data_IF_792263417867
#
_entry.id   IF_792263417867
#
_cell.length_a   1.000
_cell.length_b   1.000
_cell.length_c   1.000
_cell.angle_alpha   90.00
_cell.angle_beta   90.00
_cell.angle_gamma   90.00
#
_symmetry.space_group_name_H-M   'P 1'
#
loop_
_entity.id
_entity.type
_entity.pdbx_description
1 polymer ?
#
# COMPACT_ATOMS: atom_id res chain seq x y z
N UNK A 1 6.53 -33.03 -51.85
CA UNK A 1 7.21 -32.85 -51.01
C UNK A 1 6.36 -31.64 -50.33
N UNK A 2 5.96 -32.33 -48.99
CA UNK A 2 4.81 -31.25 -48.04
C UNK A 2 6.19 -30.38 -47.15
N UNK A 3 6.15 -29.07 -47.46
CA UNK A 3 6.11 -28.11 -46.64
C UNK A 3 5.85 -28.41 -45.00
N UNK A 4 7.01 -28.76 -44.39
CA UNK A 4 6.78 -28.56 -43.02
C UNK A 4 6.48 -27.01 -42.88
N UNK A 5 5.40 -26.15 -41.83
CA UNK A 5 4.92 -24.89 -41.55
C UNK A 5 5.49 -25.30 -40.53
N UNK A 6 6.52 -24.54 -40.07
CA UNK A 6 7.26 -24.53 -38.59
C UNK A 6 5.78 -23.56 -38.14
N UNK A 7 5.76 -23.80 -36.59
CA UNK A 7 4.29 -23.35 -35.66
C UNK A 7 4.62 -21.73 -35.53
N UNK A 8 2.99 -21.67 -35.83
CA UNK A 8 2.43 -20.43 -35.88
C UNK A 8 2.81 -19.11 -34.74
N UNK A 9 3.62 -19.48 -33.36
CA UNK A 9 3.73 -18.72 -32.79
C UNK A 9 5.35 -18.76 -31.80
N UNK A 10 5.32 -17.40 -30.78
CA UNK A 10 6.85 -17.75 -30.89
C UNK A 10 6.55 -17.30 -29.06
N UNK A 11 7.37 -18.57 -28.61
CA UNK A 11 6.89 -18.50 -27.10
C UNK A 11 6.85 -17.33 -26.52
N UNK A 12 8.18 -16.31 -26.31
CA UNK A 12 8.23 -15.30 -25.87
C UNK A 12 6.38 -14.30 -25.99
N UNK A 13 6.03 -14.53 -27.02
CA UNK A 13 4.38 -13.57 -27.42
C UNK A 13 3.11 -14.66 -26.67
N UNK A 14 3.92 -16.29 -26.26
CA UNK A 14 2.72 -16.85 -25.37
C UNK A 14 2.66 -15.89 -24.23
N UNK A 15 4.28 -16.21 -23.44
CA UNK A 15 4.42 -15.23 -22.29
C UNK A 15 3.82 -14.16 -21.87
N UNK A 16 3.79 -13.20 -22.81
CA UNK A 16 3.24 -12.05 -22.68
C UNK A 16 1.89 -12.18 -22.69
N UNK A 17 1.31 -12.97 -23.30
CA UNK A 17 -0.35 -12.79 -23.40
C UNK A 17 -0.63 -13.38 -21.96
N UNK A 18 -0.11 -14.70 -21.65
CA UNK A 18 -0.22 -15.32 -20.08
C UNK A 18 -0.33 -14.03 -18.90
N UNK A 19 0.88 -13.13 -19.70
CA UNK A 19 1.40 -11.98 -18.49
C UNK A 19 0.40 -11.46 -18.35
N UNK A 20 -0.53 -10.42 -19.37
CA UNK A 20 -1.24 -10.10 -19.55
C UNK A 20 -2.73 -10.75 -18.76
N UNK A 21 -3.03 -12.14 -18.91
CA UNK A 21 -4.63 -12.31 -18.26
C UNK A 21 -4.24 -12.31 -16.91
N UNK A 22 -2.86 -12.50 -16.18
CA UNK A 22 -2.41 -12.70 -15.02
C UNK A 22 -2.51 -11.39 -14.38
N UNK A 23 -2.43 -10.30 -14.68
CA UNK A 23 -2.22 -9.13 -14.55
C UNK A 23 -3.89 -8.57 -14.32
N UNK A 24 -4.51 -9.22 -15.31
CA UNK A 24 -5.88 -8.50 -15.16
C UNK A 24 -6.70 -9.43 -14.07
N UNK A 25 -6.74 -10.48 -14.01
CA UNK A 25 -6.82 -11.46 -13.10
C UNK A 25 -6.53 -11.19 -11.01
N UNK A 26 -5.17 -10.71 -11.27
CA UNK A 26 -4.61 -10.14 -10.29
C UNK A 26 -5.57 -8.76 -9.86
N UNK A 27 -5.80 -8.17 -10.23
CA UNK A 27 -7.00 -6.86 -10.19
C UNK A 27 -8.42 -6.96 -9.82
N UNK A 28 -8.87 -8.76 -9.59
CA UNK A 28 -9.97 -9.25 -9.14
C UNK A 28 -11.06 -8.06 -9.01
N UNK A 29 -11.37 -8.18 -10.57
CA UNK A 29 -12.26 -7.21 -10.88
C UNK A 29 -13.80 -7.91 -10.96
N UNK A 30 -13.86 -9.19 -10.58
CA UNK A 30 -14.78 -10.40 -10.62
C UNK A 30 -14.83 -11.62 -9.52
N UNK A 31 -15.54 -12.13 -9.18
CA UNK A 31 -15.63 -13.34 -8.09
C UNK A 31 -14.26 -14.39 -8.70
N UNK A 32 -14.15 -15.13 -9.93
CA UNK A 32 -13.48 -15.72 -10.30
C UNK A 32 -11.90 -15.18 -10.22
N UNK A 33 -11.69 -13.75 -10.47
CA UNK A 33 -10.45 -13.36 -10.55
C UNK A 33 -10.09 -13.45 -9.59
N UNK A 34 -11.43 -12.70 -8.30
CA UNK A 34 -10.90 -12.94 -6.44
C UNK A 34 -10.21 -14.22 -6.43
N UNK A 35 -11.02 -15.39 -6.71
CA UNK A 35 -10.53 -16.92 -6.57
C UNK A 35 -9.17 -17.92 -7.24
N UNK A 36 -8.69 -16.94 -8.42
CA UNK A 36 -7.44 -16.94 -8.94
C UNK A 36 -6.06 -16.56 -8.07
N UNK A 37 -6.49 -15.02 -7.80
CA UNK A 37 -5.86 -14.40 -7.03
C UNK A 37 -5.55 -14.33 -6.04
N UNK A 38 -6.61 -15.49 -4.90
CA UNK A 38 -6.40 -16.00 -3.77
C UNK A 38 -5.41 -17.01 -3.99
N UNK A 39 -5.55 -18.66 -5.03
CA UNK A 39 -4.95 -19.25 -5.25
C UNK A 39 -3.72 -19.05 -6.04
N UNK A 40 -3.60 -17.85 -5.88
CA UNK A 40 -1.90 -17.55 -6.60
C UNK A 40 -1.83 -16.92 -5.26
N UNK A 41 -1.66 -15.97 -4.58
CA UNK A 41 -1.43 -15.47 -2.79
C UNK A 41 -0.73 -16.68 -2.11
N UNK A 42 -1.95 -17.72 -2.31
CA UNK A 42 -1.57 -19.31 -1.73
C UNK A 42 -0.20 -19.79 -2.08
N UNK A 43 -0.31 -19.81 -3.11
CA UNK A 43 1.15 -20.55 -3.83
C UNK A 43 2.24 -19.55 -3.48
N UNK A 44 2.53 -18.46 -3.62
CA UNK A 44 3.64 -17.51 -3.29
C UNK A 44 3.86 -17.60 -2.09
N UNK A 45 3.08 -17.59 -0.48
CA UNK A 45 3.16 -17.52 0.63
C UNK A 45 3.41 -18.71 0.83
N UNK A 46 3.72 -19.90 -0.13
CA UNK A 46 4.10 -21.00 0.53
C UNK A 46 5.01 -21.62 -0.11
N UNK A 47 5.45 -21.09 -1.45
CA UNK A 47 6.63 -21.02 -2.38
C UNK A 47 6.38 -19.85 -3.55
N UNK A 48 7.64 -19.58 -3.51
CA UNK A 48 9.08 -19.75 -2.95
C UNK A 48 8.97 -18.51 -1.34
N UNK A 49 7.41 -18.12 -1.02
CA UNK A 49 7.61 -17.11 0.34
C UNK A 49 7.80 -15.48 -0.20
N UNK A 50 7.55 -14.40 0.48
CA UNK A 50 8.40 -13.38 -0.04
C UNK A 50 10.08 -13.21 0.12
N UNK A 51 9.98 -12.89 -1.15
CA UNK A 51 11.82 -12.41 -1.09
C UNK A 51 12.58 -11.33 -1.98
N UNK A 52 13.28 -10.33 -1.76
CA UNK A 52 14.00 -9.54 -2.09
C UNK A 52 13.63 -9.52 -4.17
N UNK A 53 13.71 -10.54 -4.51
CA UNK A 53 13.18 -10.63 -6.27
C UNK A 53 11.74 -11.05 -6.48
N UNK A 54 11.18 -11.08 -5.50
CA UNK A 54 9.54 -11.08 -5.90
C UNK A 54 8.58 -10.34 -5.22
N UNK A 55 9.10 -9.45 -4.10
CA UNK A 55 8.20 -8.04 -3.23
C UNK A 55 7.37 -7.52 -4.71
N UNK A 56 7.93 -7.45 -5.92
CA UNK A 56 6.85 -6.73 -6.85
C UNK A 56 5.24 -7.19 -6.76
N UNK A 57 5.94 -8.47 -7.00
CA UNK A 57 4.49 -9.06 -7.12
C UNK A 57 3.34 -9.19 -6.17
N UNK A 58 4.06 -9.23 -4.90
CA UNK A 58 3.11 -8.87 -3.62
C UNK A 58 2.54 -7.59 -3.74
N UNK A 59 3.46 -6.61 -4.27
CA UNK A 59 2.67 -4.96 -4.30
C UNK A 59 1.16 -5.24 -4.94
N UNK A 60 1.29 -6.02 -6.30
CA UNK A 60 0.44 -6.07 -6.86
C UNK A 60 -0.74 -6.58 -6.62
N UNK A 61 -0.33 -7.72 -5.88
CA UNK A 61 -1.55 -8.35 -4.75
C UNK A 61 -1.93 -7.25 -4.19
N UNK A 62 -1.64 -6.39 -3.25
CA UNK A 62 -1.54 -5.75 -1.85
C UNK A 62 -2.32 -4.94 -2.95
N UNK A 63 -2.07 -4.07 -4.12
CA UNK A 63 -2.97 -2.85 -4.52
C UNK A 63 -4.19 -3.10 -4.98
N UNK A 64 -4.89 -4.41 -5.22
CA UNK A 64 -5.95 -5.09 -5.48
C UNK A 64 -6.80 -4.80 -4.12
N UNK A 65 -6.40 -4.88 -2.99
CA UNK A 65 -6.87 -4.69 -1.79
C UNK A 65 -8.46 -5.49 -0.98
N UNK A 66 -8.30 -6.55 -2.11
CA UNK A 66 -9.45 -7.68 -1.66
C UNK A 66 -8.74 -8.18 -0.54
N UNK A 67 -9.95 -8.43 0.08
CA UNK A 67 -10.08 -8.85 2.18
C UNK A 67 -9.85 -10.26 1.91
N UNK A 68 -10.23 -11.24 0.81
CA UNK A 68 -9.89 -12.76 1.30
C UNK A 68 -8.33 -13.16 0.45
N UNK A 69 -7.61 -12.08 -1.20
CA UNK A 69 -6.22 -12.36 -1.32
C UNK A 69 -5.56 -11.81 0.24
N UNK A 70 -5.77 -10.54 0.53
CA UNK A 70 -5.26 -9.95 1.63
C UNK A 70 -5.01 -10.95 2.92
N UNK A 71 -6.00 -11.15 3.42
CA UNK A 71 -5.81 -12.39 4.28
C UNK A 71 -4.88 -13.66 4.36
N UNK A 72 -5.68 -14.00 2.98
CA UNK A 72 -4.17 -15.23 2.40
C UNK A 72 -2.64 -14.73 2.25
N UNK A 73 -2.53 -13.60 1.78
CA UNK A 73 -0.50 -13.26 1.90
C UNK A 73 -0.62 -13.14 3.14
N UNK A 74 -1.45 -12.90 4.56
CA UNK A 74 -0.98 -12.58 5.71
C UNK A 74 -0.88 -13.47 6.28
N UNK A 75 -1.72 -14.63 6.32
CA UNK A 75 -2.02 -15.90 7.33
C UNK A 75 -2.07 -15.74 8.38
N UNK A 76 -2.26 -14.47 8.99
CA UNK A 76 -3.25 -14.32 10.53
C UNK A 76 -1.64 -13.82 10.97
N UNK A 77 -0.52 -13.51 10.60
CA UNK A 77 0.73 -13.12 11.47
C UNK A 77 0.25 -11.58 10.97
N UNK A 78 0.97 -10.95 11.80
CA UNK A 78 1.10 -9.37 12.12
C UNK A 78 1.64 -8.40 10.71
N UNK A 79 0.44 -8.09 10.09
CA UNK A 79 0.21 -7.26 8.67
C UNK A 79 1.04 -5.97 8.82
N UNK A 80 1.11 -5.23 9.46
CA UNK A 80 2.49 -4.42 10.03
C UNK A 80 4.57 -4.72 9.23
N UNK A 81 4.32 -6.24 9.72
CA UNK A 81 5.43 -7.21 9.56
C UNK A 81 5.88 -7.41 8.46
N UNK A 82 4.75 -7.90 7.63
CA UNK A 82 5.00 -8.13 6.24
C UNK A 82 5.80 -8.07 5.34
N UNK A 83 5.85 -7.10 4.84
CA UNK A 83 7.29 -6.89 4.47
C UNK A 83 8.65 -6.49 5.01
N UNK A 84 8.88 -7.07 6.29
CA UNK A 84 9.92 -6.77 7.35
C UNK A 84 11.20 -7.40 6.92
N UNK A 85 10.72 -8.59 6.42
CA UNK A 85 12.10 -9.07 5.56
C UNK A 85 12.81 -8.53 4.51
N UNK A 86 12.35 -7.68 4.33
CA UNK A 86 12.75 -7.09 2.71
C UNK A 86 13.17 -5.66 3.05
N UNK A 87 14.62 -5.58 2.39
CA UNK A 87 15.21 -4.27 2.83
C UNK A 87 14.22 -3.15 2.00
N UNK A 88 14.42 -2.34 2.68
CA UNK A 88 13.30 -0.99 1.78
C UNK A 88 13.92 -0.39 1.12
N UNK A 89 13.60 -0.01 0.03
CA UNK A 89 14.44 1.13 -1.28
C UNK A 89 12.94 2.18 -1.82
N UNK A 90 13.37 2.96 -2.68
CA UNK A 90 13.01 4.15 -3.51
C UNK A 90 11.90 3.34 -4.18
N UNK A 91 11.12 2.55 -4.64
CA UNK A 91 11.08 1.73 -5.53
C UNK A 91 9.50 1.66 -4.79
N UNK A 92 9.67 0.87 -3.53
CA UNK A 92 8.39 0.11 -2.75
C UNK A 92 8.15 1.39 -1.66
N UNK A 93 8.81 2.60 -1.53
CA UNK A 93 8.35 3.80 -0.90
C UNK A 93 7.68 5.01 -1.96
N UNK A 94 8.04 4.48 -3.43
CA UNK A 94 6.74 5.31 -4.12
C UNK A 94 5.92 4.57 -4.19
N UNK A 95 5.65 2.93 -4.41
CA UNK A 95 4.41 2.62 -5.07
C UNK A 95 3.25 2.59 -3.33
N UNK A 96 4.17 2.47 -2.21
CA UNK A 96 3.27 2.86 -1.18
C UNK A 96 2.79 4.35 -1.18
N UNK A 97 3.43 5.16 -1.69
CA UNK A 97 2.68 6.69 -1.59
C UNK A 97 1.40 6.45 -2.85
N UNK A 98 2.25 6.14 -3.92
CA UNK A 98 0.92 6.13 -5.00
C UNK A 98 -0.47 4.96 -4.49
N UNK A 99 -0.14 4.16 -3.57
CA UNK A 99 -1.28 3.49 -3.02
C UNK A 99 -1.74 4.62 -2.09
N UNK A 100 -1.23 5.14 -1.36
CA UNK A 100 -1.91 6.32 -0.44
C UNK A 100 -3.14 7.19 -1.23
N UNK A 101 -1.97 7.56 -2.61
CA UNK A 101 -2.73 8.69 -2.84
C UNK A 101 -4.65 8.16 -4.06
N UNK A 102 -4.04 6.82 -4.34
CA UNK A 102 -5.40 5.95 -4.88
C UNK A 102 -6.41 5.76 -4.21
N UNK A 103 -5.99 5.39 -3.05
CA UNK A 103 -6.89 4.72 -1.87
C UNK A 103 -7.59 6.30 -1.48
N UNK A 104 -8.97 5.72 -1.03
CA UNK A 104 -9.39 6.48 -0.16
C UNK A 104 -9.72 6.24 1.34
N UNK A 105 -9.90 7.06 2.39
CA UNK A 105 -9.89 7.05 3.49
C UNK A 105 -11.37 6.22 3.83
N UNK A 106 -11.58 5.30 4.69
CA UNK A 106 -11.73 4.08 4.57
C UNK A 106 -12.28 3.05 3.74
N UNK A 107 -11.95 3.04 2.15
CA UNK A 107 -12.13 2.74 0.84
C UNK A 107 -11.58 1.75 0.50
N UNK A 108 -10.24 1.11 1.56
CA UNK A 108 -9.37 0.06 1.58
C UNK A 108 -9.47 -0.64 3.00
N UNK A 109 -9.23 -2.01 1.94
CA UNK A 109 -9.34 -3.31 3.43
C UNK A 109 -8.64 -2.75 4.78
N UNK A 110 -8.62 -2.78 5.67
CA UNK A 110 -8.08 -2.07 7.07
C UNK A 110 -6.36 -3.14 6.37
N UNK A 111 -6.59 -4.51 6.95
CA UNK A 111 -5.41 -4.96 6.74
C UNK A 111 -3.95 -4.57 5.83
N UNK A 112 -4.82 -4.31 4.47
CA UNK A 112 -4.08 -4.16 3.56
C UNK A 112 -3.23 -2.48 3.56
N UNK A 113 -3.97 -1.82 4.12
CA UNK A 113 -3.45 -0.24 4.37
C UNK A 113 -2.47 -0.79 5.65
N UNK A 114 -2.72 -1.83 6.44
CA UNK A 114 -1.81 -1.70 7.91
C UNK A 114 -0.29 -2.51 7.12
N UNK A 115 -0.64 -3.60 5.98
CA UNK A 115 0.72 -3.59 5.46
C UNK A 115 1.83 -2.52 5.00
N UNK A 116 1.35 -1.85 3.99
CA UNK A 116 1.48 -0.43 3.56
C UNK A 116 2.72 0.23 4.81
N UNK A 117 1.62 0.66 5.33
CA UNK A 117 1.88 1.35 6.47
C UNK A 117 3.08 0.90 7.42
N UNK A 118 3.73 -0.28 7.65
CA UNK A 118 4.10 -1.17 8.39
C UNK A 118 5.42 -0.75 7.49
N UNK A 119 5.62 -0.80 6.84
CA UNK A 119 6.96 -0.69 5.48
C UNK A 119 7.03 0.98 6.04
N UNK A 120 6.38 1.88 5.56
CA UNK A 120 6.66 3.30 5.25
C UNK A 120 7.17 3.46 7.43
N UNK A 121 6.21 2.74 8.05
CA UNK A 121 7.01 3.41 9.77
C UNK A 121 8.34 2.74 9.50
N UNK A 122 8.58 1.04 9.52
CA UNK A 122 9.90 0.82 8.93
C UNK A 122 11.20 1.81 8.57
N UNK A 123 11.02 2.44 7.17
CA UNK A 123 11.68 3.11 6.50
C UNK A 123 11.79 4.71 6.81
N UNK A 124 10.29 5.04 7.45
CA UNK A 124 11.00 6.54 8.68
C UNK A 124 11.32 6.72 9.62
N UNK A 125 11.51 5.30 10.57
CA UNK A 125 12.42 5.13 11.71
C UNK A 125 13.67 5.94 11.98
N UNK A 126 14.69 6.26 11.13
CA UNK A 126 15.48 7.48 10.31
C UNK A 126 14.87 8.15 9.37
N UNK A 127 14.03 9.60 9.49
CA UNK A 127 12.79 10.17 8.57
C UNK A 127 14.49 10.24 7.60
N UNK A 128 15.80 10.94 7.96
CA UNK A 128 16.63 11.70 6.81
C UNK A 128 16.94 10.29 5.46
N UNK A 129 17.14 9.15 6.30
CA UNK A 129 17.04 8.36 5.18
C UNK A 129 16.16 7.80 4.19
N UNK A 130 14.94 7.69 5.20
CA UNK A 130 13.79 7.59 4.54
C UNK A 130 13.47 8.35 3.24
N UNK A 131 13.16 10.03 3.97
CA UNK A 131 13.22 11.17 2.64
C UNK A 131 14.36 11.22 1.55
N UNK A 132 15.92 10.67 1.95
CA UNK A 132 16.25 10.08 1.10
C UNK A 132 16.05 9.20 -0.36
N UNK A 133 15.90 7.92 0.71
CA UNK A 133 15.20 6.93 -0.45
C UNK A 133 13.82 7.44 -1.44
N UNK A 134 13.03 8.23 -0.48
CA UNK A 134 11.83 8.58 -1.12
C UNK A 134 11.50 10.32 -0.83
N UNK A 135 11.90 11.05 -1.75
CA UNK A 135 11.83 12.48 -1.44
C UNK A 135 10.08 12.97 -1.52
N UNK A 136 10.06 12.85 -0.31
CA UNK A 136 8.26 13.30 0.19
C UNK A 136 7.86 14.85 -0.58
N UNK A 137 6.61 15.14 -0.91
CA UNK A 137 6.04 16.13 -0.47
C UNK A 137 4.90 16.23 0.15
N UNK A 138 4.24 17.94 -0.07
CA UNK A 138 2.78 17.92 0.70
C UNK A 138 2.12 17.18 0.53
N UNK A 139 1.97 16.50 -1.29
CA UNK A 139 0.46 16.15 -1.33
C UNK A 139 0.82 14.21 -0.44
N UNK A 140 2.01 13.69 -0.55
CA UNK A 140 2.33 12.45 -0.15
C UNK A 140 1.93 12.29 1.63
N UNK A 141 1.97 13.69 2.12
CA UNK A 141 2.26 13.42 3.52
C UNK A 141 0.46 14.07 3.79
N UNK A 142 -0.15 14.67 3.16
CA UNK A 142 -1.79 14.77 3.17
C UNK A 142 -2.13 13.22 3.12
N UNK A 143 -2.27 12.56 1.64
CA UNK A 143 -2.01 11.20 1.30
C UNK A 143 -2.27 10.32 2.68
N UNK A 144 -0.90 10.07 2.97
CA UNK A 144 -0.68 9.87 4.54
C UNK A 144 -1.76 10.20 5.55
N UNK A 145 -1.95 11.27 5.90
CA UNK A 145 -3.11 12.06 7.06
C UNK A 145 -4.17 11.80 6.56
N UNK A 146 -4.94 11.54 5.63
CA UNK A 146 -6.11 11.49 5.08
C UNK A 146 -6.91 10.12 5.59
N UNK A 147 -5.84 9.08 5.83
CA UNK A 147 -6.20 7.98 6.47
C UNK A 147 -6.30 7.88 8.29
N UNK A 148 -6.25 8.98 8.87
CA UNK A 148 -6.42 9.11 10.55
C UNK A 148 -8.09 8.88 10.56
N UNK A 149 -8.04 8.09 11.35
CA UNK A 149 -9.97 8.07 11.64
C UNK A 149 -10.09 8.64 12.67
N UNK A 150 -10.92 9.97 12.81
CA UNK A 150 -11.00 10.16 14.38
C UNK A 150 -11.79 9.72 14.70
N UNK A 151 -12.66 8.75 14.80
CA UNK A 151 -13.50 8.02 15.13
C UNK A 151 -12.68 6.97 15.99
N UNK A 152 -11.67 6.84 16.00
CA UNK A 152 -10.79 5.93 17.28
C UNK A 152 -9.73 6.82 17.70
N UNK A 153 -9.29 6.16 18.52
CA UNK A 153 -8.07 7.13 19.46
C UNK A 153 -6.69 6.89 18.88
N UNK A 154 -5.81 7.28 19.32
CA UNK A 154 -4.43 7.89 19.00
C UNK A 154 -4.14 6.51 18.79
N UNK A 155 -4.73 5.19 19.94
CA UNK A 155 -3.89 3.84 20.14
C UNK A 155 -4.26 2.79 18.98
N UNK A 156 -5.02 3.13 18.35
CA UNK A 156 -6.03 2.46 16.97
C UNK A 156 -4.41 2.26 16.62
N UNK A 157 -4.55 0.49 15.70
CA UNK A 157 -3.28 0.43 15.01
C UNK A 157 -2.73 1.49 13.93
N UNK A 158 -3.83 1.85 13.23
CA UNK A 158 -3.81 2.60 11.80
C UNK A 158 -3.36 3.69 12.01
N UNK A 159 -4.10 4.75 13.62
CA UNK A 159 -3.78 5.93 14.20
C UNK A 159 -2.29 5.89 14.31
N UNK A 160 -2.02 4.86 15.43
CA UNK A 160 -0.74 5.25 15.96
C UNK A 160 0.31 5.22 14.98
N UNK A 161 0.50 3.93 13.86
CA UNK A 161 1.77 4.01 12.90
C UNK A 161 1.50 5.27 12.22
N UNK A 162 0.06 5.86 11.40
CA UNK A 162 0.34 7.20 10.84
C UNK A 162 1.27 7.94 11.26
N UNK A 163 0.47 8.57 12.72
CA UNK A 163 0.56 9.84 13.79
C UNK A 163 2.58 9.92 14.17
N UNK A 164 2.99 8.25 14.48
CA UNK A 164 4.31 7.96 14.41
C UNK A 164 5.33 8.42 13.23
N UNK A 165 4.51 7.89 11.75
CA UNK A 165 5.17 8.22 11.19
C UNK A 165 5.16 10.10 10.71
N UNK A 166 3.88 10.74 10.70
CA UNK A 166 4.47 11.98 10.94
C UNK A 166 5.25 13.12 12.00
N UNK A 167 5.46 12.30 12.73
CA UNK A 167 6.14 13.06 14.38
C UNK A 167 7.50 12.59 13.46
N UNK A 168 8.10 11.36 13.34
CA UNK A 168 9.23 11.33 12.41
C UNK A 168 9.75 12.25 11.07
N UNK A 169 8.71 12.58 10.53
CA UNK A 169 8.60 13.54 9.33
C UNK A 169 8.84 14.52 9.99
N UNK A 170 8.18 15.08 10.72
CA UNK A 170 7.87 16.37 11.32
C UNK A 170 9.08 16.88 12.05
N UNK A 171 9.99 15.63 12.53
CA UNK A 171 11.71 15.64 13.16
C UNK A 171 12.49 16.19 12.23
N UNK A 172 12.36 16.00 10.81
CA UNK A 172 13.11 16.95 9.93
C UNK A 172 14.23 18.13 10.04
N UNK A 173 12.99 19.15 11.08
CA UNK A 173 13.63 20.22 11.13
C UNK A 173 13.99 20.80 12.87
N UNK A 174 14.10 19.78 13.27
CA UNK A 174 14.90 20.03 14.83
C UNK A 174 15.92 21.31 14.45
N UNK A 175 15.83 21.84 15.79
CA UNK A 175 16.92 23.23 15.94
C UNK A 175 18.33 22.47 16.16
N UNK A 176 18.57 21.38 16.35
CA UNK A 176 19.94 20.92 16.65
C UNK A 176 20.34 20.86 15.12
N UNK A 177 19.69 20.72 14.07
CA UNK A 177 19.65 20.11 12.23
C UNK A 177 20.06 21.32 11.66
N UNK A 178 20.91 21.41 10.37
CA UNK A 178 21.18 22.00 9.48
C UNK A 178 19.82 22.79 8.94
N UNK A 179 20.24 24.09 8.57
CA UNK A 179 18.90 24.42 7.96
C UNK A 179 18.40 23.83 7.10
N UNK A 180 16.93 23.53 6.77
CA UNK A 180 16.53 22.67 5.61
C UNK A 180 15.95 23.29 4.29
N UNK A 181 15.95 22.55 3.20
CA UNK A 181 15.62 23.06 2.52
C UNK A 181 14.10 23.44 2.88
N UNK A 182 13.78 24.65 1.68
CA UNK A 182 12.38 24.94 1.71
C UNK A 182 11.20 23.55 1.25
N UNK A 183 11.39 22.94 0.59
CA UNK A 183 10.65 21.49 0.24
C UNK A 183 10.56 20.90 1.69
N UNK A 184 12.06 20.48 2.19
CA UNK A 184 11.79 19.54 3.30
C UNK A 184 11.59 20.11 4.77
N UNK A 185 11.26 21.50 4.93
CA UNK A 185 10.12 22.37 5.44
C UNK A 185 9.28 22.10 5.74
N UNK A 186 8.60 22.83 4.58
CA UNK A 186 6.77 22.39 4.17
C UNK A 186 6.29 20.64 4.38
N UNK A 187 7.08 19.94 4.28
CA UNK A 187 6.72 18.88 4.15
C UNK A 187 6.57 18.62 5.72
N UNK A 188 8.12 18.39 6.47
CA UNK A 188 7.89 18.42 8.31
C UNK A 188 6.52 19.72 8.83
N UNK A 189 6.48 20.67 8.56
CA UNK A 189 5.60 21.63 8.80
C UNK A 189 4.40 20.87 8.62
N UNK A 190 3.78 20.15 7.50
CA UNK A 190 2.66 19.94 6.74
C UNK A 190 2.22 18.43 7.97
N UNK A 191 3.46 17.91 7.97
CA UNK A 191 3.10 16.76 8.96
C UNK A 191 2.74 16.80 10.31
N UNK A 192 3.77 17.97 11.19
CA UNK A 192 3.09 18.54 12.32
C UNK A 192 1.54 18.89 12.28
N UNK A 193 1.36 19.54 11.15
CA UNK A 193 0.39 20.67 11.05
C UNK A 193 -0.88 19.18 11.64
N UNK A 194 -0.94 18.52 10.39
CA UNK A 194 -1.61 17.23 10.21
C UNK A 194 -1.92 16.49 11.91
N UNK A 195 -1.09 16.08 12.62
CA UNK A 195 -0.40 15.64 13.50
C UNK A 195 -0.99 16.22 14.67
N UNK A 196 -0.91 17.68 14.69
CA UNK A 196 -1.52 18.53 15.60
C UNK A 196 -3.34 18.81 15.50
N UNK A 197 -3.65 18.82 14.61
CA UNK A 197 -5.05 18.37 14.12
C UNK A 197 -5.85 17.69 14.76
N UNK A 198 -4.98 16.43 14.49
CA UNK A 198 -5.24 15.10 14.88
C UNK A 198 -5.75 15.14 16.09
N UNK A 199 -4.61 15.50 17.18
CA UNK A 199 -4.29 15.03 18.43
C UNK A 199 -5.26 15.97 19.37
N UNK A 200 -5.52 16.83 18.83
CA UNK A 200 -6.69 18.64 19.68
C UNK A 200 -7.92 17.85 19.39
N UNK A 201 -8.98 17.77 20.22
CA UNK A 201 -10.23 17.28 20.24
C UNK A 201 -11.09 18.56 19.51
N UNK A 202 -11.15 19.96 20.19
CA UNK A 202 -11.42 20.99 19.08
C UNK A 202 -11.16 21.42 17.79
N UNK A 203 -10.61 20.44 16.98
CA UNK A 203 -9.87 20.31 15.31
C UNK A 203 -10.03 19.67 14.97
N UNK A 204 -10.17 19.75 13.53
CA UNK A 204 -11.04 19.72 12.56
C UNK A 204 -9.83 19.01 11.67
N UNK A 205 -10.01 17.26 11.15
CA UNK A 205 -8.61 17.30 10.00
C UNK A 205 -8.68 18.08 8.75
N UNK A 206 -10.04 18.46 8.46
CA UNK A 206 -10.35 19.55 7.27
C UNK A 206 -9.70 20.68 7.31
N UNK A 207 -8.91 21.27 8.47
CA UNK A 207 -8.42 22.28 9.13
C UNK A 207 -6.65 22.26 8.23
N UNK A 208 -5.95 21.06 7.57
CA UNK A 208 -5.25 20.51 7.73
C UNK A 208 -4.84 20.03 6.24
N UNK A 209 -6.06 18.81 5.74
CA UNK A 209 -6.35 18.09 4.81
C UNK A 209 -6.87 18.80 3.88
N UNK A 210 -7.14 18.90 2.49
CA UNK A 210 -8.36 19.78 1.39
C UNK A 210 -9.28 18.76 2.00
N UNK A 211 -10.47 19.23 2.12
CA UNK A 211 -12.01 18.10 2.29
C UNK A 211 -12.21 17.56 1.09
N UNK A 212 -11.66 17.32 -0.40
CA UNK A 212 -11.89 16.36 -1.11
C UNK A 212 -11.03 14.83 -0.68
N UNK A 213 -10.00 15.03 -0.05
CA UNK A 213 -9.19 13.72 0.09
C UNK A 213 -9.72 13.45 1.67
N UNK A 214 -10.69 13.77 2.46
CA UNK A 214 -11.43 13.48 3.45
C UNK A 214 -12.50 13.09 3.56
N UNK A 215 -13.10 12.77 2.05
CA UNK A 215 -14.16 11.90 1.73
C UNK A 215 -13.99 9.97 2.19
N UNK A 216 -14.70 10.17 2.80
CA UNK A 216 -14.75 8.50 3.51
C UNK A 216 -15.36 7.91 2.65
N UNK A 217 -14.92 6.27 2.25
CA UNK A 217 -15.72 5.38 1.66
C UNK A 217 -15.93 4.35 2.27
N UNK A 218 -16.37 3.33 2.55
CA UNK A 218 -16.99 2.13 3.14
C UNK A 218 -16.13 0.66 2.44
N UNK A 219 -15.09 -0.06 2.05
CA UNK A 219 -14.50 -0.84 1.37
C UNK A 219 -15.43 -2.16 1.28
N UNK A 220 -16.31 -2.40 2.50
CA UNK A 220 -17.24 -3.52 2.10
C UNK A 220 -18.58 -3.23 1.31
N UNK A 221 -18.26 -2.25 1.08
CA UNK A 221 -19.32 -1.70 -0.81
C UNK A 221 -18.79 -1.76 -2.03
N UNK A 222 -17.55 -1.98 -2.10
CA UNK A 222 -17.00 -2.63 -3.12
C UNK A 222 -16.40 -4.10 -3.51
N UNK A 223 -17.15 -4.63 -1.87
CA UNK A 223 -15.81 -6.26 -2.31
C UNK A 223 -16.77 -7.00 -2.74
N UNK A 224 -15.56 -7.46 -3.88
CA UNK A 224 -16.00 -9.16 -4.55
C UNK A 224 -15.56 -10.49 -4.03
N UNK A 225 -16.42 -11.35 -3.75
CA UNK A 225 -16.01 -12.46 -2.81
C UNK A 225 -15.66 -13.61 -4.18
N UNK A 226 -14.91 -14.35 -3.74
CA UNK A 226 -14.29 -15.35 -4.44
C UNK A 226 -15.44 -16.81 -4.91
N UNK A 227 -15.29 -16.76 -6.32
CA UNK A 227 -16.31 -17.43 -7.07
C UNK A 227 -15.78 -19.32 -7.38
N UNK A 228 -16.05 -20.08 -7.10
CA UNK A 228 -15.24 -21.34 -7.68
C UNK A 228 -15.85 -21.80 -8.42
N UNK A 229 -14.74 -21.83 -10.10
CA UNK A 229 -15.54 -22.65 -11.04
C UNK A 229 -16.41 -24.13 -11.12
N UNK A 230 -17.49 -23.93 -11.54
CA UNK A 230 -18.29 -25.52 -11.13
C UNK A 230 -17.87 -26.62 -12.39
N UNK A 231 -17.18 -27.15 -11.28
CA UNK A 231 -16.78 -28.78 -11.47
C UNK A 231 -17.99 -29.69 -12.18
N UNK A 232 -18.09 -29.70 -13.30
CA UNK A 232 -18.73 -30.67 -13.61
C UNK A 232 -18.24 -32.40 -13.60
N UNK A 233 -18.69 -32.34 -12.30
CA UNK A 233 -17.57 -33.77 -12.10
C UNK A 233 -18.98 -35.00 -11.93
#
# INVERSE_FOLDING_TARGET
MAEQQAPVWDPREIDELQLVYMKDLIRCKDGFSVFTSLAYAHYLVNNPGLTSDNYPVFFQLIEAANRWVIDTLTGGKDPARFLGNIQPNGWMLKESFRFLTVWKSGGVYPIALLMILGLLYQSYSNPEEGYRMYTLNVNDVNNLGKHLDKSKDQMDPQNRIILTILDRIASLIEPQRPAPTEAVRDVALQANNIRGKFLDMTKQLAEAIPDVLLVKEDFTATEIPPKVPPLNI
#
